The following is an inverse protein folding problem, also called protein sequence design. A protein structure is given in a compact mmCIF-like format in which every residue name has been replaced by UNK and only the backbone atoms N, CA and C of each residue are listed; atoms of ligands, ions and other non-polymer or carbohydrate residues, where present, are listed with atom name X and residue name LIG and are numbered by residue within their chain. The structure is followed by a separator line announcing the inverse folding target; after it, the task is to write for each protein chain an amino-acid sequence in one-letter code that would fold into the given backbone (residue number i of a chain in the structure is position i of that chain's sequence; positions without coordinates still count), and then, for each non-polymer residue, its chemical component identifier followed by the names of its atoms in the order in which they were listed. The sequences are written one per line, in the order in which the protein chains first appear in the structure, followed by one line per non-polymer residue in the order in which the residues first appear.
data_IF_629305816379
#
_entry.id   IF_629305816379
#
_cell.length_a   1.000
_cell.length_b   1.000
_cell.length_c   1.000
_cell.angle_alpha   90.00
_cell.angle_beta   90.00
_cell.angle_gamma   90.00
#
_symmetry.space_group_name_H-M   'P 1'
#
loop_
_entity.id
_entity.type
_entity.pdbx_description
1 polymer ?
#
# COMPACT_ATOMS: atom_id res chain seq x y z
N UNK A 1 -57.62 28.89 -7.98
CA UNK A 1 -55.18 29.09 -8.18
C UNK A 1 -55.06 29.49 -7.28
N UNK A 2 -55.19 29.22 -6.13
CA UNK A 2 -54.63 29.13 -4.68
C UNK A 2 -53.45 28.16 -4.20
N UNK A 3 -54.03 27.07 -4.79
CA UNK A 3 -53.67 25.64 -3.88
C UNK A 3 -52.77 25.12 -4.64
N UNK A 4 -51.60 24.66 -6.16
CA UNK A 4 -50.87 24.14 -6.48
C UNK A 4 -49.22 24.93 -6.28
N UNK A 5 -48.98 25.54 -5.45
CA UNK A 5 -47.73 25.91 -4.74
C UNK A 5 -47.59 25.46 -3.49
N UNK A 6 -48.38 24.61 -2.95
CA UNK A 6 -48.07 24.39 -1.72
C UNK A 6 -47.44 22.84 -0.92
N UNK A 7 -47.21 21.85 -2.24
CA UNK A 7 -46.93 20.79 -2.30
C UNK A 7 -45.33 20.62 -3.11
N UNK A 8 -44.66 21.81 -3.44
CA UNK A 8 -43.23 21.86 -3.69
C UNK A 8 -42.12 22.03 -2.94
N UNK A 9 -42.24 22.15 -2.13
CA UNK A 9 -41.07 22.55 -0.90
C UNK A 9 -40.83 21.56 0.47
N UNK A 10 -41.10 20.27 0.39
CA UNK A 10 -41.20 18.98 1.14
C UNK A 10 -40.12 18.25 0.54
N UNK A 11 -39.31 18.21 -0.43
CA UNK A 11 -38.87 17.59 -1.25
C UNK A 11 -37.24 17.13 -0.92
N UNK A 12 -36.98 18.14 -0.17
CA UNK A 12 -35.49 18.80 -0.72
C UNK A 12 -34.52 18.39 0.60
N UNK A 13 -35.32 17.89 1.86
CA UNK A 13 -34.48 18.15 2.86
C UNK A 13 -33.49 16.71 3.30
N UNK A 14 -33.94 15.81 1.91
CA UNK A 14 -33.18 13.99 3.09
C UNK A 14 -32.42 13.70 1.94
N UNK A 15 -31.24 14.61 1.54
CA UNK A 15 -30.27 13.49 0.45
C UNK A 15 -28.65 14.15 0.69
N UNK A 16 -28.82 14.74 2.07
CA UNK A 16 -27.15 14.94 2.27
C UNK A 16 -26.41 14.43 3.56
N UNK A 17 -26.63 13.25 3.51
CA UNK A 17 -26.54 12.19 4.48
C UNK A 17 -25.56 10.80 3.90
N UNK A 18 -25.10 11.05 2.96
CA UNK A 18 -23.95 9.92 2.85
C UNK A 18 -22.82 10.28 2.26
N UNK A 19 -22.12 11.30 2.46
CA UNK A 19 -20.67 11.29 2.38
C UNK A 19 -20.14 10.71 3.23
N UNK A 20 -19.80 9.50 3.93
CA UNK A 20 -19.43 9.24 4.69
C UNK A 20 -17.87 8.18 3.99
N UNK A 21 -17.26 9.32 3.76
CA UNK A 21 -15.58 8.43 2.75
C UNK A 21 -15.30 7.76 3.51
N UNK A 22 -15.08 5.84 3.02
CA UNK A 22 -14.55 5.28 3.63
C UNK A 22 -13.42 6.04 3.23
N UNK A 23 -12.00 6.01 3.85
CA UNK A 23 -11.06 6.21 4.04
C UNK A 23 -10.84 4.76 4.13
N UNK A 24 -10.22 4.36 2.43
CA UNK A 24 -9.51 3.67 2.12
C UNK A 24 -8.11 3.57 2.81
N UNK A 25 -7.70 2.51 3.95
CA UNK A 25 -6.71 2.20 4.75
C UNK A 25 -5.25 2.14 3.51
N UNK A 26 -4.33 3.30 3.67
CA UNK A 26 -3.19 3.36 2.86
C UNK A 26 -2.57 2.22 2.92
N UNK A 27 -2.47 0.33 2.30
CA UNK A 27 -1.75 -0.74 2.49
C UNK A 27 0.08 -0.69 1.96
N UNK A 28 1.09 -0.97 2.33
CA UNK A 28 2.34 -0.70 2.17
C UNK A 28 2.38 -1.98 1.42
N UNK A 29 2.18 -1.46 0.07
CA UNK A 29 2.47 -2.87 -0.69
C UNK A 29 3.38 -4.17 -0.46
N UNK A 30 3.25 -5.14 -0.65
CA UNK A 30 4.35 -6.16 -0.62
C UNK A 30 4.68 -6.72 -1.77
N UNK A 31 6.23 -6.96 -0.90
CA UNK A 31 7.31 -7.48 -2.21
C UNK A 31 6.46 -8.88 -2.27
N UNK A 32 6.07 -9.14 -3.32
CA UNK A 32 5.59 -10.82 -3.82
C UNK A 32 6.79 -11.17 -4.71
N UNK A 33 7.09 -10.65 -5.59
CA UNK A 33 8.45 -10.89 -6.52
C UNK A 33 9.33 -9.67 -6.67
N UNK A 34 9.93 -10.08 -5.75
CA UNK A 34 11.80 -9.04 -6.01
C UNK A 34 12.41 -8.77 -7.02
N UNK A 35 12.14 -10.00 -7.93
CA UNK A 35 13.02 -9.72 -9.84
C UNK A 35 11.44 -8.49 -10.50
N UNK A 36 10.80 -8.94 -10.37
CA UNK A 36 9.58 -7.77 -11.38
C UNK A 36 9.98 -6.30 -10.54
N UNK A 37 9.83 -6.60 -9.36
CA UNK A 37 10.12 -5.11 -8.55
C UNK A 37 11.32 -4.65 -9.14
N UNK A 38 12.54 -5.25 -8.96
CA UNK A 38 13.88 -4.98 -9.17
C UNK A 38 13.99 -4.51 -10.61
N UNK A 39 13.25 -5.26 -11.58
CA UNK A 39 12.98 -4.74 -13.00
C UNK A 39 12.13 -3.27 -13.00
N UNK A 40 10.84 -3.34 -12.48
CA UNK A 40 10.52 -2.18 -12.55
C UNK A 40 11.26 -0.66 -11.97
N UNK A 41 11.78 -0.86 -11.09
CA UNK A 41 12.79 -0.12 -10.24
C UNK A 41 13.53 0.61 -11.69
N UNK A 42 14.53 -0.75 -11.85
CA UNK A 42 15.45 -0.13 -12.97
C UNK A 42 15.15 0.78 -13.94
N UNK A 43 13.60 0.21 -14.81
CA UNK A 43 12.65 0.88 -15.82
C UNK A 43 12.84 2.47 -15.40
N UNK A 44 12.22 2.56 -14.43
CA UNK A 44 11.71 3.65 -13.74
C UNK A 44 13.16 4.51 -13.51
N UNK A 45 14.06 4.21 -12.87
CA UNK A 45 15.28 4.43 -12.29
C UNK A 45 14.96 4.68 -10.84
N UNK A 46 14.63 4.24 -10.21
CA UNK A 46 14.11 4.16 -8.84
C UNK A 46 14.60 3.77 -8.07
N UNK A 47 15.18 3.89 -6.71
CA UNK A 47 15.69 3.58 -5.58
C UNK A 47 14.41 2.48 -4.72
N UNK A 48 14.77 1.17 -4.48
CA UNK A 48 13.78 0.65 -3.84
C UNK A 48 13.72 0.65 -2.23
N UNK A 49 12.91 0.73 -1.41
CA UNK A 49 12.96 0.59 -0.46
C UNK A 49 12.08 -0.56 0.04
N UNK A 50 12.82 -1.57 0.65
CA UNK A 50 12.18 -2.78 1.21
C UNK A 50 12.36 -2.70 2.70
N UNK A 51 11.61 -2.71 3.12
CA UNK A 51 11.21 -2.96 4.75
C UNK A 51 11.02 -4.45 4.77
N UNK A 52 11.60 -4.99 5.94
CA UNK A 52 10.99 -6.15 6.30
C UNK A 52 10.24 -6.15 7.77
N UNK A 53 9.42 -6.89 7.66
CA UNK A 53 8.38 -7.19 8.40
C UNK A 53 7.73 -8.51 9.39
N UNK A 54 7.59 -8.67 10.23
CA UNK A 54 6.50 -10.04 10.55
C UNK A 54 5.26 -9.61 11.17
N UNK A 55 4.35 -10.66 11.30
CA UNK A 55 2.92 -10.43 11.60
C UNK A 55 3.30 -10.12 12.83
N UNK A 56 3.74 -10.50 13.77
CA UNK A 56 3.72 -10.05 15.60
C UNK A 56 4.87 -9.68 15.39
N UNK A 57 5.01 -7.79 15.49
CA UNK A 57 6.08 -6.97 15.67
C UNK A 57 5.47 -6.18 15.78
N UNK A 58 5.10 -5.52 16.92
CA UNK A 58 4.61 -4.28 17.57
C UNK A 58 5.88 -3.00 16.89
N UNK A 59 7.11 -2.97 16.31
CA UNK A 59 8.04 -2.06 16.15
C UNK A 59 7.85 -2.00 14.47
N UNK A 60 7.81 -2.83 14.01
CA UNK A 60 7.54 -2.87 12.45
C UNK A 60 5.94 -2.56 12.39
N UNK A 61 5.26 -2.49 13.11
CA UNK A 61 3.72 -1.40 12.65
C UNK A 61 4.36 -0.26 13.14
N UNK A 62 5.10 0.30 13.97
CA UNK A 62 5.21 1.87 14.42
C UNK A 62 6.15 2.20 13.37
N UNK A 63 6.82 1.52 12.70
CA UNK A 63 7.41 1.88 11.54
C UNK A 63 6.71 2.17 10.27
N UNK A 64 6.00 1.18 10.04
CA UNK A 64 4.90 1.58 9.35
C UNK A 64 4.10 2.57 9.10
N UNK A 65 3.22 2.92 10.61
CA UNK A 65 2.22 3.91 10.31
C UNK A 65 3.25 5.07 10.87
N UNK A 66 4.31 5.56 11.14
CA UNK A 66 4.64 6.57 11.77
C UNK A 66 5.51 7.15 10.42
N UNK A 67 5.95 6.08 9.89
CA UNK A 67 6.92 6.54 8.19
C UNK A 67 6.49 6.43 7.14
N UNK A 68 6.41 4.90 6.85
CA UNK A 68 5.95 4.17 5.65
C UNK A 68 4.29 4.50 5.34
N UNK A 69 3.81 4.78 5.72
CA UNK A 69 2.32 5.23 5.32
C UNK A 69 2.00 6.97 4.99
N UNK A 70 2.74 7.59 5.77
CA UNK A 70 2.61 9.14 5.42
C UNK A 70 3.49 9.28 4.09
N UNK A 71 4.77 8.86 4.45
CA UNK A 71 5.07 8.73 3.02
C UNK A 71 3.88 8.43 1.43
N UNK A 72 3.59 7.01 1.77
CA UNK A 72 2.70 6.77 0.66
C UNK A 72 1.69 7.58 0.53
N UNK A 73 0.93 8.17 1.71
CA UNK A 73 -0.58 9.14 1.59
C UNK A 73 -0.15 10.35 0.92
N UNK A 74 1.38 11.10 1.20
CA UNK A 74 1.28 12.38 0.94
C UNK A 74 1.64 12.36 -0.47
N UNK A 75 1.96 11.37 -1.53
CA UNK A 75 2.72 11.23 -2.96
C UNK A 75 3.59 11.62 -3.22
N UNK A 76 4.25 12.51 -1.80
CA UNK A 76 5.86 13.15 -2.51
C UNK A 76 6.89 12.23 -3.05
N UNK A 77 6.92 10.45 -2.85
CA UNK A 77 8.02 9.93 -2.68
C UNK A 77 7.33 9.13 -4.08
N UNK A 78 6.39 9.23 -4.33
CA UNK A 78 5.55 8.35 -5.43
C UNK A 78 6.55 8.01 -7.27
N UNK A 79 7.19 9.00 -7.23
CA UNK A 79 7.67 8.75 -8.91
C UNK A 79 9.23 9.04 -8.05
N UNK A 80 9.57 8.92 -6.64
CA UNK A 80 11.32 8.71 -6.21
C UNK A 80 11.88 7.53 -5.77
N UNK A 81 10.63 7.06 -5.02
CA UNK A 81 11.03 5.92 -4.51
C UNK A 81 10.09 4.63 -4.61
N UNK A 82 10.56 3.33 -4.54
CA UNK A 82 9.75 2.38 -4.70
C UNK A 82 9.82 1.46 -3.77
N UNK A 83 8.26 1.81 -2.69
CA UNK A 83 8.59 1.06 -1.36
C UNK A 83 7.75 0.27 -1.45
N UNK A 84 8.42 -1.43 -0.71
CA UNK A 84 7.95 -2.65 -0.18
C UNK A 84 8.00 -3.17 0.89
N UNK A 85 7.22 -3.79 1.12
CA UNK A 85 7.62 -4.46 2.37
C UNK A 85 7.79 -5.94 2.12
N UNK A 86 8.51 -7.06 3.21
CA UNK A 86 9.06 -8.19 2.80
C UNK A 86 8.15 -8.52 4.29
N UNK A 87 7.43 -9.65 4.29
CA UNK A 87 6.86 -10.32 5.53
C UNK A 87 7.90 -11.51 5.79
N UNK A 88 8.77 -11.88 6.97
CA UNK A 88 9.67 -12.65 7.12
C UNK A 88 9.30 -13.99 7.78
N UNK A 89 7.67 -14.29 7.60
CA UNK A 89 7.11 -15.17 8.15
C UNK A 89 7.54 -16.65 7.36
N UNK A 90 7.56 -17.48 7.59
CA UNK A 90 8.37 -18.80 7.13
C UNK A 90 7.20 -19.23 6.36
N UNK A 91 6.12 -19.39 6.65
CA UNK A 91 4.75 -19.73 5.51
C UNK A 91 4.80 -18.66 4.35
N UNK A 92 4.91 -17.53 4.11
CA UNK A 92 5.33 -16.72 3.50
C UNK A 92 6.62 -16.50 2.52
N UNK A 93 7.19 -16.99 2.91
CA UNK A 93 8.94 -17.07 2.41
C UNK A 93 8.73 -17.95 0.83
N UNK A 94 8.05 -18.45 0.65
CA UNK A 94 7.97 -19.04 -0.84
C UNK A 94 8.30 -17.60 -1.89
N UNK A 95 9.42 -16.52 -1.37
CA UNK A 95 9.71 -15.42 -2.41
C UNK A 95 10.16 -16.55 -3.62
N UNK A 96 10.29 -17.22 -4.92
CA UNK A 96 10.25 -17.28 -6.26
C UNK A 96 11.51 -16.71 -6.37
N UNK A 97 12.43 -16.09 -5.39
CA UNK A 97 14.00 -16.70 -6.27
C UNK A 97 13.98 -17.74 -7.10
N UNK A 98 14.04 -17.18 -8.28
CA UNK A 98 14.03 -18.26 -9.19
C UNK A 98 15.38 -17.43 -9.29
N UNK A 99 16.50 -18.29 -9.03
CA UNK A 99 17.82 -18.33 -8.71
C UNK A 99 18.58 -18.09 -10.55
N UNK A 100 18.31 -17.19 -10.73
CA UNK A 100 19.46 -17.23 -12.27
C UNK A 100 20.75 -17.08 -12.12
N UNK A 101 21.42 -17.80 -11.05
CA UNK A 101 23.01 -18.44 -11.19
C UNK A 101 23.74 -17.64 -10.02
N UNK A 102 23.16 -16.95 -9.36
CA UNK A 102 23.54 -16.16 -8.09
C UNK A 102 24.02 -16.96 -7.05
N UNK A 103 25.18 -17.22 -7.27
CA UNK A 103 26.44 -17.75 -5.97
C UNK A 103 25.77 -18.09 -4.64
N UNK A 104 25.03 -16.59 -4.18
CA UNK A 104 24.43 -16.64 -2.95
C UNK A 104 23.90 -17.47 -1.86
N UNK A 105 23.50 -18.63 -3.23
CA UNK A 105 22.68 -19.67 -2.12
C UNK A 105 23.32 -21.19 -1.49
N UNK A 106 24.87 -20.91 -1.25
CA UNK A 106 25.95 -21.68 -1.20
C UNK A 106 26.81 -21.17 0.34
N UNK A 107 25.96 -20.26 0.85
CA UNK A 107 26.17 -19.71 2.03
C UNK A 107 25.27 -19.55 3.48
N UNK A 108 24.21 -20.31 3.28
CA UNK A 108 23.34 -20.67 3.96
C UNK A 108 23.72 -22.61 4.30
N UNK A 109 23.97 -23.07 4.31
CA UNK A 109 24.34 -24.58 4.70
C UNK A 109 25.62 -24.64 5.68
#
# INVERSE_FOLDING_TARGET
MKQLYKSALLGCGLFWLSAGGLRAEVEIPLATDLQADGRQAREAQLPVLLTFSAIVCEYCRQLEDEFLRPMLISGEYTNKILIRRLLLDLATFSMRYRDSGSTYSRMGA
#
